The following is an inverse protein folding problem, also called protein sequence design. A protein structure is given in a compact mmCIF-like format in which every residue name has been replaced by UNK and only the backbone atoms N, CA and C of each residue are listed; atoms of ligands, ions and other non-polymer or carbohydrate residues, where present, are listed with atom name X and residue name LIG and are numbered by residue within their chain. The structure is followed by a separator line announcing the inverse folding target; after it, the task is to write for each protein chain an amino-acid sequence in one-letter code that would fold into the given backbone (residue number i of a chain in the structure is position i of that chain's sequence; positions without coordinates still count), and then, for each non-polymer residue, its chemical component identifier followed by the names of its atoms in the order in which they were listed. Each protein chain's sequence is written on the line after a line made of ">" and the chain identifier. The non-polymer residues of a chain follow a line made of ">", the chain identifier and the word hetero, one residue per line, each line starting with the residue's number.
data_IF_195362257464
#
_entry.id   IF_195362257464
#
_cell.length_a   1.000
_cell.length_b   1.000
_cell.length_c   1.000
_cell.angle_alpha   90.00
_cell.angle_beta   90.00
_cell.angle_gamma   90.00
#
_symmetry.space_group_name_H-M   'P 1'
#
loop_
_entity.id
_entity.type
_entity.pdbx_description
1 polymer ?
#
# COMPACT_ATOMS: atom_id res chain seq x y z
N UNK A 1 -17.87 -13.77 11.02
CA UNK A 1 -17.60 -12.53 10.32
C UNK A 1 -18.01 -11.40 10.26
N UNK A 2 -18.21 -10.59 11.14
CA UNK A 2 -18.72 -9.21 11.41
C UNK A 2 -17.84 -8.09 10.61
N UNK A 3 -18.26 -7.00 9.70
CA UNK A 3 -17.96 -6.42 8.51
C UNK A 3 -18.52 -4.82 9.34
N UNK A 4 -17.60 -4.23 9.63
CA UNK A 4 -17.82 -2.62 9.05
C UNK A 4 -17.34 -1.78 8.08
N UNK A 5 -18.20 -1.41 6.92
CA UNK A 5 -17.59 -0.88 6.28
C UNK A 5 -18.16 0.81 6.47
N UNK A 6 -17.00 1.51 6.42
CA UNK A 6 -17.10 3.04 6.59
C UNK A 6 -16.78 3.66 5.08
N UNK A 7 -18.17 4.17 4.83
CA UNK A 7 -17.94 5.15 3.36
C UNK A 7 -18.38 6.57 3.51
N UNK A 8 -17.58 7.79 2.86
CA UNK A 8 -18.37 8.72 3.04
C UNK A 8 -18.67 8.75 1.23
N UNK A 9 -19.76 9.10 1.46
CA UNK A 9 -20.68 9.00 0.15
C UNK A 9 -20.78 8.10 -1.07
N UNK A 10 -20.32 6.74 -1.10
CA UNK A 10 -20.45 6.15 -1.84
C UNK A 10 -21.20 4.41 -1.44
N UNK A 11 -21.89 3.57 -2.16
CA UNK A 11 -22.70 2.77 -1.77
C UNK A 11 -21.97 1.38 -2.06
N UNK A 12 -21.69 1.19 -0.89
CA UNK A 12 -20.57 -0.40 -0.98
C UNK A 12 -21.34 -1.31 -0.67
N UNK A 13 -21.85 -2.63 -1.32
CA UNK A 13 -22.66 -3.61 -1.12
C UNK A 13 -22.24 -4.59 -1.21
N UNK A 14 -21.44 -4.89 -2.12
CA UNK A 14 -20.56 -5.99 -2.63
C UNK A 14 -20.49 -7.12 -1.71
N UNK A 15 -19.63 -6.31 -0.47
CA UNK A 15 -19.38 -7.67 0.27
C UNK A 15 -20.45 -8.50 0.87
N UNK A 16 -21.60 -7.56 1.54
CA UNK A 16 -22.89 -7.93 1.69
C UNK A 16 -23.35 -8.89 0.69
N UNK A 17 -23.67 -8.34 -0.81
CA UNK A 17 -24.16 -9.11 -1.93
C UNK A 17 -23.03 -10.62 -2.61
N UNK A 18 -21.88 -10.13 -2.33
CA UNK A 18 -21.29 -11.54 -3.25
C UNK A 18 -20.41 -12.04 -2.06
N UNK A 19 -20.38 -11.81 -0.90
CA UNK A 19 -19.47 -12.75 0.40
C UNK A 19 -20.82 -13.43 1.32
N UNK A 20 -22.08 -12.63 1.36
CA UNK A 20 -23.27 -13.38 2.17
C UNK A 20 -23.30 -13.39 3.39
N UNK A 21 -21.83 -12.59 3.90
CA UNK A 21 -21.82 -12.13 5.27
C UNK A 21 -22.36 -10.72 6.10
N UNK A 22 -22.55 -10.67 7.20
CA UNK A 22 -23.50 -9.66 7.85
C UNK A 22 -22.38 -8.73 7.79
N UNK A 23 -22.47 -7.36 7.34
CA UNK A 23 -22.31 -6.20 7.47
C UNK A 23 -22.69 -4.78 7.89
N UNK A 24 -22.29 -4.15 8.95
CA UNK A 24 -22.57 -3.01 9.11
C UNK A 24 -21.72 -1.78 8.24
N UNK A 25 -23.19 -0.91 7.89
CA UNK A 25 -22.22 -0.06 7.08
C UNK A 25 -22.61 1.24 7.37
N UNK A 26 -21.96 1.99 8.09
CA UNK A 26 -21.56 3.78 8.06
C UNK A 26 -21.34 4.64 7.17
N UNK A 27 -22.80 5.51 7.50
CA UNK A 27 -22.08 6.48 6.66
C UNK A 27 -22.78 8.23 7.28
N UNK A 28 -22.09 9.45 7.48
CA UNK A 28 -22.52 10.59 8.65
C UNK A 28 -23.35 10.99 7.59
N UNK A 29 -23.17 10.98 6.16
CA UNK A 29 -24.80 11.62 5.73
C UNK A 29 -25.85 10.96 5.63
N UNK A 30 -27.32 11.72 6.12
CA UNK A 30 -28.20 11.17 6.28
C UNK A 30 -28.79 10.17 4.93
N UNK A 31 -28.34 11.48 4.11
CA UNK A 31 -28.59 10.51 2.42
C UNK A 31 -28.49 10.36 1.93
N UNK A 32 -26.96 9.67 2.28
CA UNK A 32 -26.10 7.92 2.01
C UNK A 32 -26.82 7.56 2.74
N UNK A 33 -26.90 7.16 3.88
CA UNK A 33 -27.99 6.04 4.65
C UNK A 33 -29.24 5.85 4.38
N UNK A 34 -29.40 6.71 3.66
CA UNK A 34 -31.07 6.47 3.00
C UNK A 34 -30.93 5.86 1.99
N UNK A 35 -30.33 6.43 1.23
CA UNK A 35 -29.46 5.01 0.04
C UNK A 35 -29.20 3.89 -0.01
N UNK A 36 -28.42 4.04 0.83
CA UNK A 36 -27.95 2.60 1.89
C UNK A 36 -29.00 1.55 2.08
N UNK A 37 -30.20 1.84 2.81
CA UNK A 37 -31.32 1.56 2.83
C UNK A 37 -31.81 1.11 2.35
N UNK A 38 -32.14 1.84 0.99
CA UNK A 38 -33.29 1.43 0.25
C UNK A 38 -32.82 0.37 -0.69
N UNK A 39 -31.19 0.73 -0.59
CA UNK A 39 -30.53 -0.53 -1.48
C UNK A 39 -30.26 -1.84 -0.69
N UNK A 40 -30.14 -2.02 0.58
CA UNK A 40 -30.11 -3.39 1.34
C UNK A 40 -31.41 -3.43 0.79
N UNK A 41 -32.53 -2.89 1.31
CA UNK A 41 -34.13 -3.26 0.89
C UNK A 41 -33.84 -4.19 -0.44
N UNK A 42 -33.92 -3.21 -1.16
CA UNK A 42 -33.97 -3.36 -2.89
C UNK A 42 -33.49 -5.09 -3.30
N UNK A 43 -32.15 -5.49 -2.41
CA UNK A 43 -31.15 -6.57 -2.70
C UNK A 43 -31.22 -7.66 -1.77
N UNK A 44 -32.70 -7.42 -0.64
CA UNK A 44 -32.49 -8.45 0.30
C UNK A 44 -31.18 -8.62 1.29
N UNK A 45 -30.50 -7.48 1.22
CA UNK A 45 -29.09 -7.75 2.31
C UNK A 45 -29.14 -7.76 3.52
N UNK A 46 -28.89 -9.26 4.18
CA UNK A 46 -28.48 -9.14 5.28
C UNK A 46 -27.24 -7.88 6.23
N UNK A 47 -27.76 -6.41 5.95
CA UNK A 47 -26.61 -5.48 6.38
C UNK A 47 -27.60 -4.82 7.65
N UNK A 48 -26.59 -4.28 8.40
CA UNK A 48 -27.20 -3.21 9.29
C UNK A 48 -26.33 -2.14 8.66
N UNK A 49 -27.43 -0.67 8.85
CA UNK A 49 -28.02 0.51 8.12
C UNK A 49 -27.15 1.59 9.28
N UNK A 50 -26.20 2.02 9.47
CA UNK A 50 -25.69 3.31 10.71
C UNK A 50 -25.87 4.37 10.14
N UNK A 51 -26.24 5.27 11.15
CA UNK A 51 -25.80 6.94 10.50
C UNK A 51 -24.67 7.87 11.98
N UNK A 52 -24.14 7.22 12.00
CA UNK A 52 -22.85 7.36 12.68
C UNK A 52 -21.96 8.42 12.73
N UNK A 53 -20.78 8.95 13.53
CA UNK A 53 -19.43 9.53 13.59
C UNK A 53 -18.66 7.94 13.27
N UNK A 54 -18.21 7.80 12.30
CA UNK A 54 -17.36 6.61 12.44
C UNK A 54 -16.59 6.59 13.35
N UNK A 55 -15.65 7.52 14.03
CA UNK A 55 -14.78 7.09 15.03
C UNK A 55 -15.59 6.67 16.48
N UNK A 56 -16.90 7.03 16.24
CA UNK A 56 -17.49 7.11 17.67
C UNK A 56 -17.78 5.66 17.81
N UNK A 57 -18.54 5.34 16.17
CA UNK A 57 -19.08 3.52 16.18
C UNK A 57 -18.32 2.40 16.25
N UNK A 58 -16.79 2.96 16.16
CA UNK A 58 -15.64 2.11 15.72
C UNK A 58 -14.80 2.26 17.58
N UNK A 59 -15.30 3.19 17.84
CA UNK A 59 -14.75 3.07 19.90
C UNK A 59 -15.77 2.52 20.30
N UNK A 60 -17.27 2.14 20.13
CA UNK A 60 -18.14 1.70 20.68
C UNK A 60 -18.12 0.33 20.64
N UNK A 61 -17.58 -0.15 19.47
CA UNK A 61 -18.15 -1.49 18.54
C UNK A 61 -16.51 -1.91 18.26
N UNK A 62 -16.81 -3.23 17.98
CA UNK A 62 -15.32 -4.18 17.66
C UNK A 62 -16.20 -5.38 16.61
N UNK A 63 -15.41 -4.79 15.60
CA UNK A 63 -15.64 -5.91 14.60
C UNK A 63 -14.65 -7.01 13.64
N UNK A 64 -14.94 -7.71 13.28
CA UNK A 64 -14.05 -8.81 13.01
C UNK A 64 -13.29 -8.73 11.54
N UNK A 65 -13.94 -7.50 10.82
CA UNK A 65 -13.03 -6.73 10.03
C UNK A 65 -13.68 -5.07 9.87
N UNK A 66 -12.50 -4.52 9.29
CA UNK A 66 -13.12 -2.95 9.55
C UNK A 66 -12.52 -2.68 8.13
N UNK A 67 -13.12 -2.02 6.96
CA UNK A 67 -12.47 -1.67 5.94
C UNK A 67 -13.24 0.15 5.33
N UNK A 68 -12.03 0.60 5.98
CA UNK A 68 -12.22 2.53 5.85
C UNK A 68 -11.82 2.65 4.24
N UNK A 69 -12.62 3.50 3.53
CA UNK A 69 -12.72 4.06 2.50
C UNK A 69 -13.28 5.30 2.34
N UNK A 70 -12.27 6.23 3.32
CA UNK A 70 -12.74 8.00 3.16
C UNK A 70 -12.87 8.60 1.71
N UNK A 71 -13.31 9.54 1.50
CA UNK A 71 -12.69 10.61 0.65
C UNK A 71 -11.27 11.47 0.79
N UNK A 72 -10.21 11.18 0.57
CA UNK A 72 -8.92 11.49 0.70
C UNK A 72 -8.31 10.50 1.55
N UNK A 73 -7.67 11.56 2.44
CA UNK A 73 -7.27 10.85 4.29
C UNK A 73 -8.06 9.80 4.93
N UNK A 74 -7.17 8.81 5.16
CA UNK A 74 -8.15 7.65 6.32
C UNK A 74 -7.45 8.35 7.82
N UNK A 75 -6.50 9.11 7.78
CA UNK A 75 -5.15 9.38 9.16
C UNK A 75 -6.03 9.39 10.01
N UNK A 76 -7.94 10.86 9.83
CA UNK A 76 -8.50 11.10 11.42
C UNK A 76 -9.35 9.45 11.91
N UNK A 77 -9.27 8.55 10.94
CA UNK A 77 -10.24 7.23 11.70
C UNK A 77 -9.35 5.93 11.90
N UNK A 78 -8.08 5.60 11.28
CA UNK A 78 -7.32 4.88 11.40
C UNK A 78 -6.92 4.32 13.10
N UNK A 79 -6.78 5.38 14.02
CA UNK A 79 -6.97 4.98 15.17
C UNK A 79 -8.02 3.99 15.90
N UNK A 80 -9.37 4.84 15.52
CA UNK A 80 -10.03 4.30 15.78
C UNK A 80 -10.73 2.75 15.41
N UNK A 81 -10.12 2.51 14.30
CA UNK A 81 -10.61 1.37 13.23
C UNK A 81 -9.13 0.62 13.22
N UNK A 82 -8.42 0.89 14.39
CA UNK A 82 -7.19 0.39 14.84
C UNK A 82 -7.54 -0.70 15.78
N UNK A 83 -8.37 0.26 16.97
CA UNK A 83 -9.08 -0.45 18.19
C UNK A 83 -10.20 -0.88 17.77
N UNK A 84 -10.92 -0.81 16.44
CA UNK A 84 -12.31 -2.13 16.32
C UNK A 84 -12.18 -3.04 15.57
N UNK A 85 -10.74 -3.12 14.65
CA UNK A 85 -10.38 -4.40 14.29
C UNK A 85 -10.23 -5.29 14.69
N UNK A 86 -10.81 -6.90 14.72
CA UNK A 86 -10.52 -7.65 15.29
C UNK A 86 -8.98 -8.54 14.36
N UNK A 87 -9.65 -9.02 13.25
CA UNK A 87 -8.80 -9.86 12.71
C UNK A 87 -7.89 -9.07 11.05
N UNK A 88 -9.02 -8.32 10.53
CA UNK A 88 -8.37 -7.69 9.53
C UNK A 88 -9.21 -5.69 9.24
N UNK A 89 -8.04 -5.20 8.42
CA UNK A 89 -7.78 -3.97 8.59
C UNK A 89 -7.78 -3.70 7.30
N UNK A 90 -8.52 -2.94 6.59
CA UNK A 90 -8.74 -2.54 5.39
C UNK A 90 -8.75 -1.08 5.00
N UNK A 91 -7.89 -0.69 4.55
CA UNK A 91 -7.61 1.40 4.30
C UNK A 91 -7.48 1.57 2.97
N UNK A 92 -8.57 2.35 2.56
CA UNK A 92 -8.11 3.34 1.21
C UNK A 92 -7.98 4.42 1.57
N UNK A 93 -6.53 5.39 0.72
CA UNK A 93 -6.21 6.38 0.71
C UNK A 93 -6.25 7.28 -0.67
N UNK A 94 -6.85 8.21 -0.84
CA UNK A 94 -7.28 8.84 -1.49
C UNK A 94 -5.93 10.37 -2.38
N UNK A 95 -5.99 10.64 -1.18
CA UNK A 95 -4.80 11.69 -0.82
C UNK A 95 -3.73 11.56 -1.52
N UNK A 96 -3.20 10.62 -2.62
CA UNK A 96 -1.48 10.54 -2.84
C UNK A 96 -1.03 11.88 -2.69
N UNK A 97 -1.21 12.76 -2.30
CA UNK A 97 0.02 14.10 -2.98
C UNK A 97 0.76 13.91 -1.85
N UNK A 98 -0.32 14.23 -0.35
CA UNK A 98 0.40 13.79 0.57
C UNK A 98 1.30 13.00 0.82
N UNK A 99 0.80 12.03 0.35
CA UNK A 99 1.25 10.51 1.15
C UNK A 99 2.77 10.26 0.11
N UNK A 100 2.58 10.77 -1.04
CA UNK A 100 3.88 10.97 -1.97
C UNK A 100 4.94 12.13 -2.32
N UNK A 101 4.67 13.17 -1.03
CA UNK A 101 5.61 14.48 -0.49
C UNK A 101 5.22 15.40 -1.79
N UNK A 102 4.48 15.42 -2.41
CA UNK A 102 3.94 16.44 -3.60
C UNK A 102 3.42 17.91 -2.37
N UNK A 103 2.71 17.54 -1.35
CA UNK A 103 2.34 18.34 -0.55
C UNK A 103 2.78 18.21 0.86
N UNK A 104 4.32 18.01 1.41
CA UNK A 104 5.29 17.72 1.80
C UNK A 104 4.49 18.23 3.27
N UNK A 105 3.76 19.43 3.19
CA UNK A 105 3.78 19.76 5.17
C UNK A 105 2.56 19.17 5.23
N UNK A 106 2.05 18.62 4.51
CA UNK A 106 0.25 18.20 4.74
C UNK A 106 0.92 16.73 5.24
N UNK A 107 1.50 15.87 3.79
CA UNK A 107 2.00 14.56 4.81
C UNK A 107 2.79 14.08 5.76
N UNK A 108 3.46 15.38 6.27
CA UNK A 108 4.30 15.24 7.90
C UNK A 108 2.96 15.29 8.72
N UNK A 109 2.01 16.26 8.63
CA UNK A 109 0.98 16.27 9.62
C UNK A 109 0.49 15.39 9.96
N UNK A 110 -0.21 14.58 8.76
CA UNK A 110 -1.27 13.47 8.48
C UNK A 110 -0.68 12.07 8.84
N UNK A 111 0.38 12.00 8.50
CA UNK A 111 1.16 9.96 8.48
C UNK A 111 2.45 10.47 9.70
N UNK A 112 2.62 11.68 10.08
CA UNK A 112 4.09 11.69 10.79
C UNK A 112 5.53 11.16 10.16
N UNK A 113 5.38 11.21 8.73
CA UNK A 113 6.56 11.07 7.98
C UNK A 113 7.20 11.83 7.00
N UNK A 114 8.38 12.38 6.83
CA UNK A 114 8.79 12.96 5.59
C UNK A 114 8.97 12.34 4.12
N UNK A 115 7.71 12.17 3.45
CA UNK A 115 8.14 11.48 2.43
C UNK A 115 8.36 12.30 1.40
N UNK A 116 8.96 11.93 0.34
CA UNK A 116 9.34 12.86 -1.11
C UNK A 116 8.91 12.25 -2.24
N UNK A 117 8.92 13.41 -3.27
CA UNK A 117 8.32 13.13 -4.52
C UNK A 117 9.40 12.69 -5.26
N UNK A 118 9.85 11.46 -5.69
CA UNK A 118 10.52 10.53 -6.25
C UNK A 118 9.95 10.43 -7.63
N UNK A 119 10.69 9.64 -8.63
CA UNK A 119 10.38 8.78 -9.71
C UNK A 119 9.63 7.65 -9.42
N UNK A 120 9.78 7.34 -8.03
CA UNK A 120 8.92 5.92 -7.47
C UNK A 120 8.05 6.49 -6.28
N UNK A 121 7.29 7.58 -6.26
CA UNK A 121 6.22 8.20 -5.45
C UNK A 121 5.18 7.39 -5.12
N UNK A 122 4.73 6.67 -6.29
CA UNK A 122 3.68 5.94 -5.71
C UNK A 122 3.76 4.82 -5.32
N UNK A 123 5.15 4.21 -4.57
CA UNK A 123 5.54 2.98 -3.78
C UNK A 123 5.96 4.00 -2.45
N UNK A 124 6.57 4.76 -2.74
CA UNK A 124 6.56 6.23 -1.27
C UNK A 124 4.87 6.43 -0.55
N UNK A 125 4.43 6.49 -1.44
CA UNK A 125 2.76 7.10 -1.06
C UNK A 125 2.19 5.47 -0.34
N UNK A 126 2.39 4.29 -0.98
CA UNK A 126 1.88 3.14 -0.57
C UNK A 126 2.37 2.91 0.54
N UNK A 127 4.26 2.92 0.74
CA UNK A 127 4.68 2.51 1.86
C UNK A 127 4.87 3.51 3.09
N UNK A 128 4.35 4.31 2.96
CA UNK A 128 4.29 5.42 4.09
C UNK A 128 2.83 5.54 4.77
N UNK A 129 1.85 5.32 3.71
CA UNK A 129 0.49 4.92 4.01
C UNK A 129 0.32 3.96 5.46
N UNK A 130 1.20 2.81 4.34
CA UNK A 130 1.20 1.43 5.40
C UNK A 130 1.93 1.56 6.72
N UNK A 131 3.40 2.53 6.57
CA UNK A 131 3.84 2.68 7.95
C UNK A 131 3.48 3.38 9.21
N UNK A 132 2.41 4.24 8.52
CA UNK A 132 1.58 4.79 9.46
C UNK A 132 0.81 3.89 10.09
N UNK A 133 -0.44 3.54 9.00
CA UNK A 133 -1.08 2.25 9.77
C UNK A 133 -0.19 1.13 10.91
N UNK A 134 0.45 0.80 10.33
CA UNK A 134 1.33 -0.10 11.23
C UNK A 134 1.65 0.74 12.89
N UNK A 135 2.09 1.90 13.08
CA UNK A 135 2.34 2.82 13.78
C UNK A 135 1.20 3.18 15.23
N UNK A 136 0.20 3.40 14.49
CA UNK A 136 -1.34 3.42 15.12
C UNK A 136 -1.96 2.02 15.35
N UNK A 137 -1.44 0.40 14.75
CA UNK A 137 -1.65 -0.73 15.46
C UNK A 137 -0.77 -1.22 16.44
N UNK A 138 0.97 -0.70 16.46
CA UNK A 138 1.46 -1.36 17.25
C UNK A 138 1.37 -0.63 19.15
N UNK A 139 0.81 0.31 18.67
CA UNK A 139 1.00 0.98 20.46
C UNK A 139 -0.41 0.54 21.48
N UNK A 140 -1.30 -0.60 20.22
CA UNK A 140 -2.06 -1.49 21.41
C UNK A 140 -1.35 -3.01 21.53
N UNK A 141 -0.19 -3.27 21.28
CA UNK A 141 0.50 -4.45 21.44
C UNK A 141 -0.08 -5.66 19.95
N UNK A 142 -0.44 -4.97 19.29
CA UNK A 142 -0.84 -5.82 18.23
C UNK A 142 -0.12 -5.75 16.77
N UNK A 143 -0.07 -6.48 15.56
CA UNK A 143 0.92 -6.46 14.79
C UNK A 143 0.19 -6.15 13.62
N UNK A 144 0.73 -5.80 12.17
CA UNK A 144 0.01 -6.12 10.71
C UNK A 144 0.98 -7.04 10.37
N UNK A 145 0.06 -7.98 8.60
CA UNK A 145 0.80 -8.66 7.96
C UNK A 145 -0.28 -8.35 6.72
N UNK A 146 1.20 -7.30 5.96
CA UNK A 146 0.09 -7.56 4.30
C UNK A 146 0.03 -8.28 3.42
N UNK A 147 -1.38 -8.52 2.84
CA UNK A 147 -2.23 -9.35 2.50
C UNK A 147 -1.63 -9.26 0.65
N UNK A 148 -2.38 -7.92 0.92
CA UNK A 148 -2.48 -7.31 -0.84
C UNK A 148 -2.73 -6.07 -0.74
N UNK A 149 -1.23 -5.54 -0.66
CA UNK A 149 -1.62 -3.72 -0.70
C UNK A 149 -0.87 -3.04 -2.05
N UNK A 150 -1.46 -2.29 -2.60
CA UNK A 150 -1.54 -1.78 -4.24
C UNK A 150 -1.54 -0.57 -3.82
N UNK A 151 -0.98 0.41 -5.11
CA UNK A 151 -1.19 1.65 -5.99
C UNK A 151 -2.08 1.20 -7.35
N UNK A 152 -2.80 2.16 -7.44
CA UNK A 152 -3.24 2.13 -8.65
C UNK A 152 -4.20 3.34 -8.70
N UNK A 153 -3.71 3.89 -10.23
CA UNK A 153 -4.52 5.21 -10.83
C UNK A 153 -3.70 6.64 -9.69
N UNK A 154 -5.36 6.91 -8.93
CA UNK A 154 -5.07 7.94 -7.76
C UNK A 154 -5.00 7.30 -6.10
N UNK A 155 -5.40 6.31 -6.02
CA UNK A 155 -5.42 6.11 -5.16
C UNK A 155 -4.65 4.31 -4.42
N UNK A 156 -4.44 4.32 -3.17
CA UNK A 156 -3.41 3.35 -2.51
C UNK A 156 -4.73 2.60 -1.93
N UNK A 157 -4.39 0.88 -1.46
CA UNK A 157 -4.94 0.45 -0.89
C UNK A 157 -4.35 -0.83 0.02
N UNK A 158 -4.81 -0.95 1.38
CA UNK A 158 -4.38 -1.85 1.97
C UNK A 158 -4.82 -2.87 2.41
N UNK A 159 -4.62 -4.10 1.93
CA UNK A 159 -5.42 -5.24 2.78
C UNK A 159 -4.76 -5.92 3.77
N UNK A 160 -4.81 -5.97 5.49
CA UNK A 160 -3.81 -6.37 6.55
C UNK A 160 -4.73 -6.88 7.33
N UNK A 161 -4.36 -8.23 7.69
CA UNK A 161 -3.95 -8.97 8.64
C UNK A 161 -3.87 -8.50 9.71
N UNK A 162 -4.01 -8.29 11.16
CA UNK A 162 -4.45 -7.80 12.53
C UNK A 162 -3.45 -8.90 13.31
N UNK A 163 -2.47 -8.99 14.22
CA UNK A 163 -2.07 -10.00 15.06
C UNK A 163 -1.80 -9.49 16.23
N UNK A 164 -1.94 -10.24 17.29
CA UNK A 164 -2.41 -10.28 18.64
C UNK A 164 -1.26 -10.44 19.28
N UNK A 165 -0.82 -9.47 20.30
CA UNK A 165 0.34 -9.75 21.52
C UNK A 165 1.58 -8.85 21.16
N UNK A 166 2.23 -8.58 21.80
CA UNK A 166 3.61 -7.71 22.35
C UNK A 166 4.68 -8.09 20.93
N UNK A 167 4.69 -9.40 20.54
CA UNK A 167 5.81 -10.26 19.81
C UNK A 167 5.39 -9.60 18.37
N UNK A 168 4.07 -9.86 18.00
CA UNK A 168 3.58 -9.47 16.70
C UNK A 168 3.78 -8.19 16.78
N UNK A 169 3.47 -7.31 17.20
CA UNK A 169 3.80 -5.29 17.36
C UNK A 169 4.96 -5.22 17.21
N UNK A 170 6.24 -6.15 18.12
CA UNK A 170 7.75 -5.84 17.78
C UNK A 170 8.27 -6.47 16.09
N UNK A 171 7.93 -7.22 15.61
CA UNK A 171 7.70 -7.77 14.36
C UNK A 171 7.57 -6.88 13.51
N UNK A 172 6.30 -6.20 13.46
CA UNK A 172 5.80 -4.58 12.69
C UNK A 172 6.48 -3.63 12.70
N UNK A 173 7.19 -3.53 14.16
CA UNK A 173 7.67 -1.98 14.34
C UNK A 173 9.44 -2.68 13.59
N UNK A 174 10.14 -3.89 13.72
CA UNK A 174 11.21 -4.27 12.93
C UNK A 174 11.03 -3.65 11.62
N UNK A 175 9.54 -3.56 10.64
CA UNK A 175 9.63 -3.25 9.15
C UNK A 175 9.12 -1.79 9.38
N UNK A 176 9.36 -1.27 10.16
CA UNK A 176 9.42 0.67 10.07
C UNK A 176 11.05 0.80 9.62
N UNK A 177 11.27 1.73 8.99
CA UNK A 177 12.21 2.43 8.14
C UNK A 177 11.97 3.71 6.85
N UNK A 178 13.40 3.49 6.54
CA UNK A 178 13.42 4.72 5.72
C UNK A 178 13.83 4.07 4.03
N UNK A 179 13.55 4.73 3.49
CA UNK A 179 14.63 4.83 1.63
C UNK A 179 15.62 6.26 1.99
N UNK A 180 16.42 5.75 2.21
CA UNK A 180 17.91 6.54 2.10
C UNK A 180 18.11 6.63 0.82
N UNK A 181 18.07 8.28 0.32
CA UNK A 181 17.60 8.17 -1.26
C UNK A 181 19.02 9.85 -0.98
N UNK A 182 19.70 9.14 -2.22
CA UNK A 182 20.93 10.45 -2.26
C UNK A 182 20.29 11.81 -3.29
N UNK A 183 20.65 13.47 -2.96
CA UNK A 183 19.50 13.82 -3.62
C UNK A 183 20.72 14.15 -5.14
N UNK A 184 21.50 13.90 -5.61
CA UNK A 184 22.06 13.94 -6.87
C UNK A 184 22.00 12.67 -7.61
N UNK A 185 21.71 11.75 -7.21
CA UNK A 185 21.46 10.89 -8.68
C UNK A 185 20.50 10.11 -8.17
N UNK A 186 20.23 8.78 -8.77
CA UNK A 186 19.18 7.42 -8.45
C UNK A 186 19.63 6.59 -7.06
N UNK A 187 20.85 6.63 -6.60
CA UNK A 187 21.04 5.59 -5.38
C UNK A 187 20.32 5.68 -4.35
N UNK A 188 20.01 4.62 -3.56
CA UNK A 188 19.21 4.42 -2.63
C UNK A 188 19.82 3.39 -2.15
N UNK A 189 19.36 2.98 -0.90
CA UNK A 189 19.55 2.06 -0.06
C UNK A 189 18.21 1.75 1.14
N UNK A 190 18.31 0.68 1.94
CA UNK A 190 17.17 0.89 2.97
C UNK A 190 17.57 0.68 4.58
N UNK A 191 17.53 1.53 5.45
CA UNK A 191 17.26 1.14 6.67
C UNK A 191 16.22 0.87 7.63
N UNK A 192 16.63 -0.09 8.08
CA UNK A 192 15.12 -0.05 9.19
C UNK A 192 15.32 0.45 10.46
N UNK A 193 14.61 0.43 11.37
CA UNK A 193 14.55 1.38 12.43
C UNK A 193 13.66 2.26 12.44
N UNK A 194 13.91 3.36 13.83
CA UNK A 194 12.27 4.07 14.33
C UNK A 194 13.17 5.67 13.69
N UNK A 195 14.94 5.97 13.99
CA UNK A 195 15.64 7.01 13.46
C UNK A 195 16.60 6.27 12.47
N UNK A 196 16.58 7.10 11.55
CA UNK A 196 17.31 7.28 10.13
C UNK A 196 18.78 7.52 11.09
N UNK A 197 19.95 6.51 10.32
CA UNK A 197 21.23 6.59 10.43
C UNK A 197 21.97 7.72 9.72
N UNK A 198 22.85 7.97 9.65
CA UNK A 198 23.75 8.57 8.72
C UNK A 198 24.33 7.81 7.43
N UNK A 199 23.87 8.15 6.21
CA UNK A 199 24.53 7.63 5.07
C UNK A 199 25.35 8.66 4.33
N UNK A 200 26.18 7.39 3.67
CA UNK A 200 27.07 8.15 2.37
C UNK A 200 26.41 7.59 0.38
N UNK A 201 26.53 8.29 -0.43
CA UNK A 201 25.83 7.61 -1.66
C UNK A 201 27.39 7.08 -2.18
N UNK A 202 27.08 5.73 -2.51
CA UNK A 202 28.16 4.61 -2.55
C UNK A 202 28.63 5.10 -4.61
N UNK A 203 27.67 5.82 -5.36
CA UNK A 203 27.92 6.21 -6.55
C UNK A 203 28.90 8.00 -6.74
N UNK A 204 27.84 8.70 -5.52
CA UNK A 204 28.78 10.23 -5.24
C UNK A 204 29.36 10.93 -4.84
N UNK A 205 29.52 10.05 -3.30
CA UNK A 205 29.70 10.54 -1.78
C UNK A 205 28.98 11.28 -1.05
N UNK A 206 28.22 11.78 -1.65
CA UNK A 206 26.80 12.81 -1.31
C UNK A 206 26.20 11.95 -0.39
N UNK A 207 26.00 12.78 1.12
CA UNK A 207 25.29 12.45 2.44
C UNK A 207 23.12 12.07 1.61
N UNK A 208 22.96 11.02 2.15
CA UNK A 208 21.82 10.66 1.88
C UNK A 208 20.95 11.32 2.72
N UNK A 209 19.39 11.18 2.49
CA UNK A 209 18.29 11.74 3.16
C UNK A 209 17.50 10.97 3.43
N UNK A 210 16.90 10.83 4.46
CA UNK A 210 15.71 9.54 4.82
C UNK A 210 14.69 9.72 3.89
N UNK A 211 13.84 8.91 3.24
CA UNK A 211 12.43 9.27 2.76
C UNK A 211 11.52 8.30 3.98
N UNK A 212 10.43 8.60 5.12
CA UNK A 212 10.20 7.78 6.00
C UNK A 212 9.54 8.72 7.47
N UNK A 213 9.31 7.77 8.35
CA UNK A 213 9.42 6.88 8.84
C UNK A 213 8.39 6.22 7.20
N UNK A 214 8.58 4.98 6.72
CA UNK A 214 8.17 4.09 5.96
C UNK A 214 8.08 2.66 6.58
N UNK A 215 6.91 2.10 5.36
CA UNK A 215 6.65 0.56 5.67
C UNK A 215 8.46 -0.18 4.91
N UNK A 216 9.26 -0.70 5.36
CA UNK A 216 10.19 -1.90 4.28
C UNK A 216 10.12 -2.95 4.13
N UNK A 217 8.85 -3.40 4.86
CA UNK A 217 8.50 -5.25 4.81
C UNK A 217 7.77 -5.18 3.58
N UNK A 218 7.70 -6.44 3.14
CA UNK A 218 6.56 -7.19 1.89
C UNK A 218 5.19 -5.90 1.97
N UNK A 219 5.07 -6.03 1.50
CA UNK A 219 3.58 -5.69 0.72
C UNK A 219 1.99 -6.47 0.67
N UNK A 220 2.33 -7.50 0.44
CA UNK A 220 1.56 -9.02 -0.09
C UNK A 220 1.99 -10.23 0.26
N UNK A 221 1.18 -11.22 0.12
CA UNK A 221 1.04 -12.85 1.14
C UNK A 221 1.24 -13.33 -0.25
N UNK A 222 1.98 -14.43 -1.14
CA UNK A 222 2.06 -14.95 -2.36
C UNK A 222 0.63 -15.90 -1.92
N UNK A 223 0.06 -16.46 -0.95
CA UNK A 223 -0.29 -17.48 -0.46
C UNK A 223 -2.18 -17.25 -0.47
N UNK A 224 -2.09 -15.48 -0.38
CA UNK A 224 -2.54 -15.20 -0.77
C UNK A 224 -3.66 -15.11 -1.86
N UNK A 225 -2.27 -14.34 -2.90
CA UNK A 225 -2.53 -13.80 -3.98
C UNK A 225 -2.79 -15.17 -4.71
N UNK A 226 -2.46 -16.08 -4.21
CA UNK A 226 -2.43 -17.14 -5.20
C UNK A 226 -4.17 -17.56 -5.32
N UNK A 227 -4.86 -17.85 -4.12
CA UNK A 227 -6.26 -17.74 -3.95
C UNK A 227 -6.94 -16.61 -4.10
N UNK A 228 -6.22 -15.83 -4.93
CA UNK A 228 -7.51 -14.78 -5.08
C UNK A 228 -7.60 -15.07 -6.79
N UNK A 229 -5.96 -15.53 -7.40
CA UNK A 229 -6.16 -15.83 -8.57
C UNK A 229 -6.74 -17.31 -9.13
N UNK A 230 -6.75 -18.54 -8.05
CA UNK A 230 -8.19 -19.54 -8.33
C UNK A 230 -9.02 -19.41 -8.31
N UNK A 231 -9.49 -17.87 -7.35
CA UNK A 231 -10.94 -18.00 -7.38
C UNK A 231 -11.63 -16.86 -8.40
N UNK A 232 -10.37 -16.10 -9.10
CA UNK A 232 -10.76 -14.94 -9.88
C UNK A 232 -11.92 -15.38 -11.19
N UNK A 233 -11.91 -16.63 -11.57
CA UNK A 233 -12.71 -17.18 -12.63
C UNK A 233 -14.07 -17.46 -11.87
N UNK A 234 -14.41 -17.25 -10.75
CA UNK A 234 -15.76 -17.39 -10.55
C UNK A 234 -16.45 -15.97 -9.99
N UNK A 235 -15.61 -14.95 -10.27
CA UNK A 235 -16.12 -13.61 -9.62
C UNK A 235 -16.65 -13.04 -11.36
N UNK A 236 -18.00 -12.99 -11.43
CA UNK A 236 -18.63 -11.94 -12.05
C UNK A 236 -17.82 -10.22 -11.93
N UNK A 237 -16.74 -10.27 -12.30
CA UNK A 237 -16.09 -8.83 -12.39
C UNK A 237 -15.71 -8.76 -13.76
N UNK A 238 -16.62 -7.63 -14.76
CA UNK A 238 -15.91 -6.68 -15.73
C UNK A 238 -15.03 -6.53 -15.79
N UNK A 239 -14.02 -6.46 -14.73
CA UNK A 239 -12.17 -6.31 -14.85
C UNK A 239 -11.49 -7.33 -14.64
N UNK A 240 -12.22 -8.81 -14.77
CA UNK A 240 -11.09 -9.84 -14.58
C UNK A 240 -9.86 -10.07 -15.18
N UNK A 241 -9.44 -9.61 -16.24
CA UNK A 241 -8.03 -9.69 -16.81
C UNK A 241 -7.23 -8.86 -16.53
N UNK A 242 -8.30 -7.30 -16.03
CA UNK A 242 -7.15 -6.40 -15.73
C UNK A 242 -6.51 -6.83 -14.22
N UNK A 243 -7.38 -7.59 -13.33
CA UNK A 243 -7.37 -7.93 -11.95
C UNK A 243 -5.99 -9.29 -11.73
N UNK A 244 -6.70 -10.13 -12.96
CA UNK A 244 -5.50 -10.65 -13.21
C UNK A 244 -3.99 -10.79 -13.45
N UNK A 245 -4.31 -9.78 -14.24
CA UNK A 245 -2.59 -9.28 -14.72
C UNK A 245 -1.97 -8.25 -13.34
N UNK A 246 -2.73 -7.61 -12.48
CA UNK A 246 -2.47 -7.00 -11.09
C UNK A 246 -1.60 -7.90 -10.61
N UNK A 247 -2.55 -9.06 -10.01
CA UNK A 247 -2.34 -9.87 -9.42
C UNK A 247 -1.25 -11.17 -9.74
N UNK A 248 -1.06 -10.85 -10.69
CA UNK A 248 0.18 -11.77 -11.67
C UNK A 248 1.64 -11.29 -11.66
N UNK A 249 1.46 -9.90 -11.45
CA UNK A 249 2.32 -8.65 -11.27
C UNK A 249 2.74 -8.34 -9.85
N UNK A 250 1.88 -8.93 -9.16
CA UNK A 250 2.18 -8.43 -6.99
C UNK A 250 2.81 -9.67 -7.17
N UNK A 251 2.11 -11.15 -7.30
CA UNK A 251 3.25 -12.00 -6.80
C UNK A 251 4.45 -12.20 -6.80
N UNK A 252 4.83 -12.12 -8.26
CA UNK A 252 6.18 -12.19 -8.64
C UNK A 252 7.49 -10.62 -8.51
N UNK A 253 6.63 -9.31 -7.40
CA UNK A 253 7.48 -8.10 -7.83
C UNK A 253 8.10 -9.16 -6.49
N UNK A 254 9.60 -8.12 -6.41
CA UNK A 254 10.55 -8.22 -5.56
C UNK A 254 9.95 -7.18 -4.10
N UNK A 255 10.35 -7.81 -2.90
CA UNK A 255 10.33 -7.33 -1.62
C UNK A 255 11.22 -5.73 -1.72
N UNK A 256 11.73 -5.14 -2.22
CA UNK A 256 12.45 -3.55 -2.09
C UNK A 256 11.44 -2.86 -1.83
N UNK A 257 11.97 -1.83 -1.28
CA UNK A 257 10.74 -0.99 -0.07
C UNK A 257 11.06 0.36 -1.19
N UNK A 258 11.55 0.24 -2.89
CA UNK A 258 11.45 1.50 -3.63
C UNK A 258 11.43 0.42 -5.05
N UNK A 259 10.82 1.04 -6.09
CA UNK A 259 11.88 0.45 -7.89
C UNK A 259 12.20 1.46 -8.29
N UNK A 260 12.73 1.17 -9.43
CA UNK A 260 13.42 2.47 -10.75
C UNK A 260 12.07 2.43 -11.28
N UNK A 261 12.85 3.45 -12.30
CA UNK A 261 11.65 3.78 -13.31
C UNK A 261 12.98 3.78 -14.08
N UNK A 262 12.80 2.40 -15.30
CA UNK A 262 14.30 2.50 -16.48
C UNK A 262 14.16 3.69 -17.28
N UNK A 263 12.83 3.74 -17.45
CA UNK A 263 13.24 5.03 -18.51
C UNK A 263 13.70 6.63 -17.84
N UNK A 264 13.80 6.49 -16.46
CA UNK A 264 14.29 7.48 -16.12
C UNK A 264 15.58 7.61 -16.32
N UNK A 265 16.30 6.02 -15.41
CA UNK A 265 17.40 5.59 -15.62
C UNK A 265 17.73 5.83 -17.39
N UNK A 266 17.25 5.32 -18.51
CA UNK A 266 17.86 5.64 -19.83
C UNK A 266 17.58 7.27 -20.34
N UNK A 267 17.12 8.33 -19.66
CA UNK A 267 17.21 9.52 -19.68
C UNK A 267 18.39 10.04 -19.55
N UNK A 268 18.50 9.22 -18.49
CA UNK A 268 19.72 10.29 -17.29
C UNK A 268 21.19 9.63 -17.99
N UNK A 269 21.06 8.56 -18.96
CA UNK A 269 22.52 8.19 -19.67
C UNK A 269 22.08 8.67 -21.05
N UNK A 270 20.99 9.41 -21.58
CA UNK A 270 21.00 10.06 -22.65
C UNK A 270 20.84 8.99 -23.50
N UNK A 271 20.32 7.56 -23.60
CA UNK A 271 20.34 6.23 -24.21
C UNK A 271 18.68 6.20 -24.69
N UNK A 272 18.10 5.48 -25.29
CA UNK A 272 16.95 4.72 -25.38
C UNK A 272 16.59 3.48 -25.03
N UNK A 273 15.55 3.49 -24.37
CA UNK A 273 15.46 2.57 -23.43
C UNK A 273 14.82 1.24 -24.06
N UNK A 274 15.66 -0.19 -23.89
CA UNK A 274 15.04 -1.42 -24.84
C UNK A 274 13.91 -1.76 -23.68
N UNK A 275 13.42 -2.95 -24.41
CA UNK A 275 12.40 -3.66 -23.70
C UNK A 275 12.89 -3.71 -22.24
N UNK A 276 11.86 -3.82 -21.46
CA UNK A 276 11.81 -4.03 -20.25
C UNK A 276 12.09 -5.59 -19.62
N UNK A 277 11.94 -6.47 -20.89
CA UNK A 277 12.03 -7.44 -20.25
C UNK A 277 13.39 -8.12 -20.65
N UNK A 278 13.86 -7.49 -21.73
CA UNK A 278 15.32 -7.42 -22.32
C UNK A 278 16.54 -6.77 -20.59
N UNK A 279 15.55 -5.65 -20.36
CA UNK A 279 16.42 -5.16 -18.87
C UNK A 279 16.56 -6.10 -18.07
N UNK A 280 15.16 -6.91 -17.73
CA UNK A 280 14.82 -7.99 -16.51
C UNK A 280 16.11 -9.26 -17.15
N UNK A 281 16.09 -9.63 -18.25
CA UNK A 281 16.42 -10.83 -19.01
C UNK A 281 18.20 -10.80 -18.24
N UNK A 282 18.95 -9.60 -19.01
CA UNK A 282 20.47 -8.53 -18.45
C UNK A 282 20.48 -8.77 -17.12
N UNK A 283 19.80 -8.67 -16.15
CA UNK A 283 19.87 -8.12 -14.69
C UNK A 283 19.89 -10.06 -14.35
N UNK A 284 19.04 -10.70 -14.88
CA UNK A 284 18.97 -12.23 -14.49
C UNK A 284 20.25 -12.71 -14.92
N UNK A 285 21.04 -12.58 -16.06
CA UNK A 285 22.09 -13.15 -16.80
C UNK A 285 23.49 -12.86 -15.86
N UNK A 286 23.27 -11.57 -15.11
CA UNK A 286 24.74 -11.27 -14.38
C UNK A 286 24.06 -11.72 -12.92
N UNK A 287 22.98 -12.84 -12.38
CA UNK A 287 23.05 -12.74 -11.40
C UNK A 287 22.10 -12.21 -10.02
N UNK A 288 21.75 -11.55 -10.84
CA UNK A 288 20.69 -10.51 -9.93
C UNK A 288 19.27 -11.09 -9.98
N UNK A 289 18.38 -10.54 -9.17
CA UNK A 289 17.08 -10.87 -9.21
C UNK A 289 16.83 -9.33 -9.84
N UNK A 290 15.41 -9.95 -10.69
CA UNK A 290 14.51 -8.38 -11.29
C UNK A 290 13.64 -8.55 -11.60
N UNK A 291 12.72 -7.98 -11.31
CA UNK A 291 10.97 -8.03 -11.31
C UNK A 291 10.31 -6.88 -11.75
N UNK A 292 9.60 -7.06 -12.73
CA UNK A 292 8.16 -5.83 -13.03
C UNK A 292 7.62 -5.07 -11.05
N UNK A 293 7.23 -3.61 -11.08
CA UNK A 293 6.14 -3.60 -10.12
C UNK A 293 5.25 -2.86 -10.85
N UNK A 294 3.83 -3.49 -9.82
CA UNK A 294 2.72 -2.62 -10.15
C UNK A 294 2.69 -1.52 -10.24
N UNK A 295 3.42 -0.50 -10.33
CA UNK A 295 3.45 0.69 -9.86
C UNK A 295 3.19 1.59 -11.48
N UNK A 296 3.78 0.98 -12.41
CA UNK A 296 4.28 1.76 -13.60
C UNK A 296 4.22 0.95 -14.52
N UNK A 297 3.98 0.84 -15.72
CA UNK A 297 4.45 0.04 -17.78
C UNK A 297 6.15 0.01 -16.92
N UNK A 298 6.92 1.08 -16.52
CA UNK A 298 8.16 0.87 -16.79
C UNK A 298 9.01 0.66 -15.41
N UNK A 299 8.19 0.43 -14.38
CA UNK A 299 9.06 -0.12 -13.15
C UNK A 299 9.41 -1.28 -12.73
N UNK A 300 10.69 -1.26 -12.05
CA UNK A 300 11.68 -2.40 -12.04
C UNK A 300 12.01 -2.55 -10.62
N UNK A 301 11.98 -3.62 -9.74
CA UNK A 301 12.96 -3.53 -8.51
C UNK A 301 13.87 -4.58 -9.30
N UNK A 302 14.87 -4.44 -7.86
CA UNK A 302 15.93 -5.64 -8.52
C UNK A 302 16.70 -5.45 -6.93
N UNK A 303 17.81 -6.20 -6.86
CA UNK A 303 18.81 -5.94 -5.82
C UNK A 303 20.00 -5.63 -6.23
N UNK A 304 20.18 -5.94 -7.77
CA UNK A 304 21.62 -5.05 -8.13
C UNK A 304 21.81 -3.64 -7.96
N UNK A 305 23.13 -3.81 -7.63
CA UNK A 305 23.80 -2.02 -7.68
C UNK A 305 23.25 -1.37 -8.46
N UNK A 306 23.20 0.05 -8.14
CA UNK A 306 22.65 0.66 -9.68
C UNK A 306 23.48 0.74 -10.24
N UNK A 307 24.94 1.15 -10.48
CA UNK A 307 25.90 1.01 -11.74
C UNK A 307 25.57 -0.65 -12.38
N UNK A 308 25.27 -1.47 -11.85
CA UNK A 308 24.97 -2.67 -12.82
C UNK A 308 23.67 -2.62 -13.57
N UNK A 309 22.49 -2.02 -12.69
CA UNK A 309 21.34 -1.47 -13.39
C UNK A 309 21.61 -0.90 -14.48
N UNK A 310 22.33 0.57 -14.21
CA UNK A 310 22.50 1.30 -15.36
C UNK A 310 23.07 1.06 -16.95
N UNK A 311 24.27 0.16 -16.40
CA UNK A 311 24.42 -1.18 -17.64
C UNK A 311 23.46 -2.04 -18.25
N UNK A 312 22.91 -2.59 -17.45
CA UNK A 312 21.74 -3.50 -17.95
C UNK A 312 20.55 -2.86 -19.20
N UNK A 313 20.57 -1.27 -18.52
CA UNK A 313 19.45 -0.53 -19.13
C UNK A 313 20.29 0.13 -20.48
N UNK A 314 21.66 0.23 -20.72
CA UNK A 314 22.21 0.68 -21.99
C UNK A 314 22.45 0.00 -22.91
N UNK A 315 22.09 -1.57 -22.59
CA UNK A 315 22.18 -2.41 -23.58
C UNK A 315 24.12 -3.26 -23.38
N UNK A 316 24.95 -2.72 -22.38
CA UNK A 316 26.41 -3.34 -22.61
C UNK A 316 26.88 -1.68 -22.83
#
# INVERSE_FOLDING_TARGET
>A
MDVVEVTEGKTRLRVAHEVGIPVTINDRSAKAVELIRQNVEALGLAAEVTGEDANALMSARRFDAVDLDPFGTPAPFVDSAARSAGDYLFVTATDTAPLCGAHLKAGMRRYFSHPRNTEYHPEVGLRTLLGFVAREVIKYDRGIEPLFCYAHAHFHRLHLRVRYGAAAADRTLGRIGYVMQCPHCLYRTEQTGMLPGPGKCADCGADLVPVGPLWTGSINDDGTLAAMQETLPSVTAGTGSRIARLLDTCRHELETSSHYDYHVIAKSLRVSPGGIETVIGNLSALGYRASRAHYSGTAIKTDAPLPVLKKAVSGG
#
